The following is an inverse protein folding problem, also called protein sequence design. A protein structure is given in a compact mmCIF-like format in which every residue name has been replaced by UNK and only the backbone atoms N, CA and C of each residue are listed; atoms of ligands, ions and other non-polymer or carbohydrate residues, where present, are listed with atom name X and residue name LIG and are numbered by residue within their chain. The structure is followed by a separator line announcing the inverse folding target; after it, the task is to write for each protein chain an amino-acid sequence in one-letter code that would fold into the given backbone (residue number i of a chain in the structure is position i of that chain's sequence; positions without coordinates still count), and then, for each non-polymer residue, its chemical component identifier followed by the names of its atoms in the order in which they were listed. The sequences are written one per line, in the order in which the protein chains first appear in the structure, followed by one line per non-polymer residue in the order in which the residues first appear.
data_IF_801785770789
#
_entry.id   IF_801785770789
#
_cell.length_a   1.000
_cell.length_b   1.000
_cell.length_c   1.000
_cell.angle_alpha   90.00
_cell.angle_beta   90.00
_cell.angle_gamma   90.00
#
_symmetry.space_group_name_H-M   'P 1'
#
loop_
_entity.id
_entity.type
_entity.pdbx_description
1 polymer ?
#
# COMPACT_ATOMS: atom_id res chain seq x y z
N UNK A 1 45.01 -19.35 32.56
CA UNK A 1 43.89 -18.47 32.98
C UNK A 1 43.12 -17.55 32.31
N UNK A 2 43.64 -17.33 31.25
CA UNK A 2 42.98 -16.55 30.18
C UNK A 2 42.02 -17.25 29.00
N UNK A 3 42.13 -18.72 28.81
CA UNK A 3 40.97 -19.40 27.88
C UNK A 3 39.67 -19.13 28.40
N UNK A 4 39.51 -19.26 30.11
CA UNK A 4 38.15 -19.44 30.51
C UNK A 4 37.46 -18.52 30.69
N UNK A 5 37.87 -16.63 30.06
CA UNK A 5 37.40 -15.60 29.82
C UNK A 5 37.18 -15.17 28.72
N UNK A 6 38.06 -15.92 27.70
CA UNK A 6 37.87 -15.69 26.25
C UNK A 6 36.97 -16.76 25.52
N UNK A 7 36.44 -17.82 26.07
CA UNK A 7 34.67 -18.56 25.79
C UNK A 7 33.61 -17.42 25.61
N UNK A 8 33.82 -17.25 27.26
CA UNK A 8 32.45 -16.54 27.28
C UNK A 8 32.50 -15.04 26.90
N UNK A 9 33.58 -14.38 26.69
CA UNK A 9 33.73 -13.09 25.72
C UNK A 9 33.06 -13.49 24.32
N UNK A 10 33.98 -14.50 23.27
CA UNK A 10 33.01 -15.01 22.77
C UNK A 10 32.15 -15.56 22.14
N UNK A 11 31.19 -16.31 22.98
CA UNK A 11 30.13 -15.94 23.14
C UNK A 11 29.46 -15.25 23.32
N UNK A 12 29.38 -14.06 24.24
CA UNK A 12 28.68 -12.58 23.98
C UNK A 12 28.82 -12.28 22.94
N UNK A 13 29.55 -11.98 21.93
CA UNK A 13 30.11 -11.49 21.28
C UNK A 13 29.06 -12.08 19.83
N UNK A 14 28.69 -13.32 19.70
CA UNK A 14 28.44 -14.05 19.01
C UNK A 14 27.07 -13.70 19.47
N UNK A 15 26.25 -14.13 20.53
CA UNK A 15 24.94 -14.20 20.77
C UNK A 15 25.01 -12.23 20.95
N UNK A 16 25.79 -11.34 20.98
CA UNK A 16 25.12 -10.20 20.27
C UNK A 16 24.86 -9.96 18.95
N UNK A 17 25.96 -10.25 18.28
CA UNK A 17 25.76 -10.34 16.46
C UNK A 17 24.44 -11.21 16.37
N UNK A 18 23.86 -12.44 16.34
CA UNK A 18 23.00 -12.67 16.34
C UNK A 18 21.55 -12.26 16.87
N UNK A 19 21.26 -11.36 18.31
CA UNK A 19 20.70 -10.50 18.81
C UNK A 19 20.31 -9.48 17.80
N UNK A 20 21.45 -8.67 17.09
CA UNK A 20 21.39 -7.80 16.19
C UNK A 20 21.10 -7.85 14.90
N UNK A 21 21.49 -9.37 14.59
CA UNK A 21 20.70 -9.70 13.15
C UNK A 21 19.19 -9.99 12.80
N UNK A 22 18.97 -10.73 14.00
CA UNK A 22 17.28 -11.31 14.76
C UNK A 22 16.33 -9.97 14.47
N UNK A 23 16.80 -8.77 15.02
CA UNK A 23 16.13 -7.84 15.43
C UNK A 23 16.39 -6.65 14.17
N UNK A 24 17.67 -6.46 13.16
CA UNK A 24 17.42 -6.01 11.94
C UNK A 24 16.09 -6.90 10.78
N UNK A 25 16.37 -7.58 11.00
CA UNK A 25 15.33 -9.11 10.11
C UNK A 25 13.44 -8.49 10.35
N UNK A 26 13.59 -8.20 12.10
CA UNK A 26 12.20 -7.76 12.55
C UNK A 26 11.94 -6.93 12.31
N UNK A 27 12.53 -5.58 12.19
CA UNK A 27 12.25 -4.17 12.15
C UNK A 27 11.98 -4.21 10.79
N UNK A 28 12.74 -4.95 9.84
CA UNK A 28 12.50 -4.99 8.01
C UNK A 28 11.27 -5.59 7.64
N UNK A 29 10.56 -6.53 8.58
CA UNK A 29 9.42 -6.85 8.59
C UNK A 29 8.21 -6.08 8.84
N UNK A 30 8.70 -5.62 9.87
CA UNK A 30 7.52 -4.88 10.64
C UNK A 30 7.19 -3.55 9.68
N UNK A 31 8.25 -2.69 9.29
CA UNK A 31 8.51 -1.90 8.46
C UNK A 31 7.81 -2.20 7.26
N UNK A 32 7.89 -3.54 6.48
CA UNK A 32 7.22 -3.50 5.34
C UNK A 32 5.90 -3.52 5.64
N UNK A 33 4.90 -4.26 6.33
CA UNK A 33 3.76 -4.46 6.76
C UNK A 33 2.85 -2.92 7.23
N UNK A 34 3.95 -2.26 7.68
CA UNK A 34 3.26 -0.98 8.42
C UNK A 34 3.20 -0.11 6.75
N UNK A 35 4.46 0.24 6.24
CA UNK A 35 4.35 0.83 4.68
C UNK A 35 2.79 0.39 4.02
N UNK A 36 2.71 -0.91 3.87
CA UNK A 36 1.68 -1.09 3.22
C UNK A 36 0.42 -1.13 3.56
N UNK A 37 0.16 -0.78 5.34
CA UNK A 37 -1.23 -0.24 6.16
C UNK A 37 -1.33 1.49 5.92
N UNK A 38 -0.28 2.05 5.19
CA UNK A 38 0.15 3.25 5.65
C UNK A 38 -0.24 3.97 4.15
N UNK A 39 0.57 3.17 3.07
CA UNK A 39 -0.17 3.31 1.82
C UNK A 39 -1.85 2.64 1.79
N UNK A 40 -2.50 1.82 2.78
CA UNK A 40 -4.05 1.76 2.29
C UNK A 40 -4.70 2.85 2.79
N UNK A 41 -4.30 3.27 4.05
CA UNK A 41 -5.09 4.32 4.71
C UNK A 41 -5.16 5.50 3.81
N UNK A 42 -3.62 5.83 3.14
CA UNK A 42 -3.60 7.07 1.95
C UNK A 42 -4.51 6.82 0.67
N UNK A 43 -4.61 5.57 0.33
CA UNK A 43 -5.36 5.05 -1.04
C UNK A 43 -6.90 5.19 -0.36
N UNK A 44 -7.66 4.93 0.95
CA UNK A 44 -8.92 5.29 1.21
C UNK A 44 -9.18 6.83 1.55
N UNK A 45 -8.27 7.60 1.79
CA UNK A 45 -8.53 8.81 2.24
C UNK A 45 -8.39 9.56 1.06
N UNK A 46 -7.64 9.25 0.22
CA UNK A 46 -8.12 9.62 -1.81
C UNK A 46 -9.55 9.66 -2.10
N UNK A 47 -9.42 8.18 -1.35
CA UNK A 47 -11.32 7.59 -2.39
C UNK A 47 -12.50 8.38 -2.08
N UNK A 48 -12.32 8.07 -0.35
CA UNK A 48 -13.33 8.95 0.58
C UNK A 48 -12.99 10.99 -0.45
N UNK A 49 -12.74 11.49 -0.71
CA UNK A 49 -12.17 12.86 -0.94
C UNK A 49 -12.67 12.92 -3.16
N UNK A 50 -12.25 11.53 -3.36
CA UNK A 50 -12.53 11.67 -5.13
C UNK A 50 -14.28 11.48 -5.18
N UNK A 51 -14.81 10.38 -4.16
CA UNK A 51 -15.84 10.30 -4.13
C UNK A 51 -16.81 11.50 -3.53
N UNK A 52 -16.47 12.10 -2.12
CA UNK A 52 -16.89 12.95 -2.18
C UNK A 52 -17.34 14.51 -3.31
N UNK A 53 -15.85 14.54 -4.01
CA UNK A 53 -15.43 15.59 -5.18
C UNK A 53 -16.62 15.73 -6.09
N UNK A 54 -16.65 13.76 -6.69
CA UNK A 54 -17.28 13.11 -7.99
C UNK A 54 -19.31 13.45 -7.14
N UNK A 55 -19.73 13.50 -5.79
CA UNK A 55 -20.94 13.77 -5.52
C UNK A 55 -21.54 15.05 -5.67
N UNK A 56 -20.27 15.98 -5.29
CA UNK A 56 -20.65 17.75 -5.28
C UNK A 56 -20.54 17.84 -7.01
N UNK A 57 -20.34 17.54 -7.21
CA UNK A 57 -20.02 17.66 -9.35
C UNK A 57 -20.91 17.34 -9.56
N UNK A 58 -21.64 15.88 -9.03
CA UNK A 58 -23.06 15.61 -9.21
C UNK A 58 -24.18 16.51 -8.93
N UNK A 59 -24.22 16.83 -8.14
CA UNK A 59 -25.18 17.84 -7.19
C UNK A 59 -25.17 18.65 -8.33
N UNK A 60 -23.88 19.65 -8.44
CA UNK A 60 -24.14 21.19 -8.98
C UNK A 60 -24.39 20.76 -10.56
N UNK A 61 -24.54 19.57 -11.08
CA UNK A 61 -24.87 19.16 -12.86
C UNK A 61 -25.99 18.81 -12.87
N UNK A 62 -27.20 18.52 -11.75
CA UNK A 62 -28.30 18.53 -12.02
C UNK A 62 -28.76 17.06 -12.48
N UNK A 63 -27.91 16.05 -13.35
CA UNK A 63 -27.77 14.86 -13.79
C UNK A 63 -28.11 13.73 -12.45
N UNK A 64 -28.58 12.48 -12.94
CA UNK A 64 -28.54 11.26 -12.33
C UNK A 64 -27.15 10.90 -12.74
N UNK A 65 -26.56 10.90 -11.67
CA UNK A 65 -24.57 10.82 -11.01
C UNK A 65 -25.06 9.05 -10.48
N UNK A 66 -24.48 7.82 -11.21
CA UNK A 66 -24.39 6.59 -10.59
C UNK A 66 -23.07 7.20 -9.73
N UNK A 67 -23.13 6.66 -8.60
CA UNK A 67 -22.05 7.06 -7.39
C UNK A 67 -21.61 5.61 -7.34
N UNK A 68 -20.17 5.39 -8.05
CA UNK A 68 -19.49 4.27 -7.65
C UNK A 68 -19.04 4.38 -6.16
N UNK A 69 -19.14 2.78 -6.01
CA UNK A 69 -18.95 2.44 -4.48
C UNK A 69 -17.30 2.87 -4.53
N UNK A 70 -16.90 3.06 -3.22
CA UNK A 70 -15.78 3.82 -2.51
C UNK A 70 -14.61 2.76 -2.88
N UNK A 71 -14.98 1.31 -2.51
CA UNK A 71 -13.53 0.55 -3.03
C UNK A 71 -13.07 0.61 -4.74
N UNK A 72 -13.78 1.38 -5.42
CA UNK A 72 -13.41 1.30 -7.21
C UNK A 72 -12.16 2.03 -7.14
N UNK A 73 -12.54 3.41 -5.96
CA UNK A 73 -11.70 4.85 -6.31
C UNK A 73 -10.80 4.22 -5.17
N UNK A 74 -10.55 3.01 -4.10
CA UNK A 74 -9.43 3.15 -3.17
C UNK A 74 -8.73 1.70 -3.96
N UNK A 75 -9.32 1.49 -4.73
CA UNK A 75 -8.34 0.01 -5.97
C UNK A 75 -7.58 1.10 -6.51
N UNK A 76 -7.94 1.87 -7.43
CA UNK A 76 -7.49 3.09 -8.31
C UNK A 76 -6.20 3.74 -7.65
N UNK A 77 -6.44 4.39 -6.60
CA UNK A 77 -5.59 5.33 -5.62
C UNK A 77 -4.38 4.36 -5.27
N UNK A 78 -4.50 3.07 -4.77
CA UNK A 78 -3.66 2.34 -4.27
C UNK A 78 -2.74 1.47 -5.53
N UNK A 79 -3.25 0.64 -6.13
CA UNK A 79 -2.37 1.15 -7.65
C UNK A 79 -1.51 2.11 -8.23
N UNK A 80 -2.23 2.88 -8.41
CA UNK A 80 -1.24 4.19 -8.51
C UNK A 80 -0.36 4.28 -7.75
N UNK A 81 -0.14 4.11 -6.15
CA UNK A 81 0.69 4.75 -5.07
C UNK A 81 1.67 3.65 -5.24
N UNK A 82 1.29 2.02 -5.58
CA UNK A 82 1.96 0.58 -5.48
C UNK A 82 3.16 0.96 -7.07
N UNK A 83 2.49 1.73 -7.91
CA UNK A 83 3.75 1.95 -8.95
C UNK A 83 3.97 3.01 -8.94
N UNK A 84 4.03 4.48 -8.35
CA UNK A 84 4.92 5.11 -7.88
C UNK A 84 5.99 5.14 -6.84
N UNK A 85 5.47 4.01 -6.11
CA UNK A 85 6.77 3.83 -5.16
C UNK A 85 7.90 2.66 -5.70
N UNK A 86 7.51 1.88 -6.89
CA UNK A 86 8.60 1.17 -7.41
C UNK A 86 9.17 1.97 -8.59
N UNK A 87 9.19 3.36 -8.47
CA UNK A 87 9.77 4.93 -9.00
C UNK A 87 9.61 4.38 -10.66
N UNK A 88 9.30 4.37 -11.59
CA UNK A 88 9.29 4.29 -12.62
C UNK A 88 7.76 3.72 -13.68
N UNK A 89 7.04 4.72 -13.08
CA UNK A 89 5.58 4.84 -13.56
C UNK A 89 5.63 5.37 -15.17
N UNK A 90 5.49 4.23 -16.31
CA UNK A 90 5.14 4.49 -17.49
C UNK A 90 3.52 4.94 -17.83
N UNK A 91 3.05 5.58 -19.18
CA UNK A 91 1.72 5.91 -18.87
C UNK A 91 1.47 4.29 -19.30
N UNK A 92 1.64 3.09 -20.09
CA UNK A 92 1.43 2.22 -19.95
C UNK A 92 1.04 1.43 -18.81
N UNK A 93 1.46 1.65 -17.57
CA UNK A 93 1.37 1.10 -16.20
C UNK A 93 -0.10 1.67 -15.52
N UNK A 94 -0.30 2.95 -15.70
CA UNK A 94 -1.52 4.00 -15.81
C UNK A 94 -2.50 3.26 -16.71
N UNK A 95 -2.53 3.21 -17.79
CA UNK A 95 -2.93 2.66 -18.69
C UNK A 95 -3.97 1.32 -18.30
N UNK A 96 -3.15 0.33 -17.62
CA UNK A 96 -3.42 -0.53 -16.98
C UNK A 96 -4.05 -0.54 -15.32
N UNK A 97 -3.86 0.08 -15.11
CA UNK A 97 -4.41 -0.03 -13.80
C UNK A 97 -5.61 0.92 -13.74
N UNK A 98 -6.21 1.80 -14.86
CA UNK A 98 -7.34 2.16 -15.49
C UNK A 98 -8.12 1.20 -16.26
N UNK A 99 -7.53 0.29 -17.40
CA UNK A 99 -8.31 -0.76 -17.72
C UNK A 99 -8.76 -1.75 -16.78
N UNK A 100 -7.83 -2.19 -15.45
CA UNK A 100 -8.59 -2.82 -14.61
C UNK A 100 -9.88 -2.20 -13.78
N UNK A 101 -9.80 -1.08 -13.62
CA UNK A 101 -10.59 -0.47 -12.51
C UNK A 101 -11.94 -0.21 -13.54
N UNK A 102 -11.54 0.27 -14.55
CA UNK A 102 -12.55 -0.29 -15.60
C UNK A 102 -13.71 -2.09 -15.77
N UNK A 103 -12.51 -2.69 -15.72
CA UNK A 103 -13.33 -3.89 -15.90
C UNK A 103 -13.70 -4.17 -14.11
N UNK A 104 -14.10 -3.61 -13.08
CA UNK A 104 -14.63 -3.72 -12.00
C UNK A 104 -15.54 -3.07 -12.02
N UNK A 105 -15.66 -1.73 -12.77
CA UNK A 105 -16.70 -0.98 -12.87
C UNK A 105 -17.59 -2.16 -13.26
N UNK A 106 -17.64 -2.23 -14.61
CA UNK A 106 -18.11 -3.49 -15.35
C UNK A 106 -18.94 -4.00 -14.57
N UNK A 107 -17.66 -5.09 -14.13
CA UNK A 107 -18.37 -6.00 -12.89
C UNK A 107 -19.46 -6.05 -11.87
N UNK A 108 -19.62 -5.00 -11.67
CA UNK A 108 -20.60 -4.22 -10.66
C UNK A 108 -21.93 -4.02 -11.66
N UNK A 109 -21.51 -3.08 -12.82
CA UNK A 109 -22.97 -3.14 -13.66
C UNK A 109 -23.33 -4.26 -14.35
N UNK A 110 -22.82 -5.06 -14.81
CA UNK A 110 -22.96 -6.69 -15.05
C UNK A 110 -23.71 -7.72 -14.46
N UNK A 111 -23.78 -7.20 -13.05
CA UNK A 111 -24.89 -7.61 -12.22
C UNK A 111 -25.85 -7.41 -11.42
N UNK A 112 -26.84 -6.31 -12.72
CA UNK A 112 -27.96 -6.43 -12.22
C UNK A 112 -28.96 -7.08 -13.75
#
# INVERSE_FOLDING_TARGET
MEAKILIPLMSALIGAIIGALSSIITISIQQKSQSKRDKMKLASEMAENDRKFSHELAKERGKPYTLLPVSIFQHYHFEILTALEKGNVKASDIEKITRKNQELINALDGNK
#
